data_IF_812581898559
#
_entry.id   IF_812581898559
#
_cell.length_a   1.000
_cell.length_b   1.000
_cell.length_c   1.000
_cell.angle_alpha   90.00
_cell.angle_beta   90.00
_cell.angle_gamma   90.00
#
_symmetry.space_group_name_H-M   'P 1'
#
loop_
_entity.id
_entity.type
_entity.pdbx_description
1 polymer ?
#
# COMPACT_ATOMS: atom_id res chain seq x y z
N UNK A 1 4.42 9.00 -27.16
CA UNK A 1 3.53 10.03 -25.69
C UNK A 1 3.90 8.84 -24.51
N UNK A 2 5.77 9.12 -23.87
CA UNK A 2 5.81 7.81 -23.30
C UNK A 2 4.84 8.10 -21.74
N UNK A 3 4.86 6.76 -21.22
CA UNK A 3 3.83 6.43 -20.14
C UNK A 3 5.29 6.49 -18.60
N UNK A 4 5.53 7.50 -18.41
CA UNK A 4 6.42 7.94 -17.03
C UNK A 4 5.82 7.01 -16.32
N UNK A 5 6.82 6.20 -15.83
CA UNK A 5 6.86 5.40 -14.16
C UNK A 5 6.43 6.40 -13.26
N UNK A 6 4.98 6.54 -12.45
CA UNK A 6 5.15 7.69 -11.60
C UNK A 6 5.60 6.72 -9.95
N UNK A 7 6.75 7.21 -9.62
CA UNK A 7 7.06 6.54 -8.26
C UNK A 7 6.45 7.09 -7.65
N UNK A 8 5.79 6.38 -6.67
CA UNK A 8 4.81 6.58 -5.44
C UNK A 8 5.86 6.14 -4.32
N UNK A 9 5.09 7.37 -3.03
CA UNK A 9 5.89 6.62 -2.25
C UNK A 9 4.84 5.85 -1.18
N UNK A 10 5.27 4.50 -0.40
CA UNK A 10 4.54 3.75 0.89
C UNK A 10 5.17 3.96 1.66
N UNK A 11 4.09 4.37 2.70
CA UNK A 11 4.35 5.03 4.44
C UNK A 11 3.92 3.39 5.12
N UNK A 12 4.86 2.89 5.93
CA UNK A 12 4.84 1.78 6.78
C UNK A 12 5.22 2.17 7.84
N UNK A 13 4.01 1.82 9.16
CA UNK A 13 3.97 2.29 10.15
C UNK A 13 4.01 1.10 10.92
N UNK A 14 4.47 0.41 12.33
CA UNK A 14 4.20 -0.51 13.37
C UNK A 14 3.29 0.28 14.21
N UNK A 15 1.97 -0.75 14.76
CA UNK A 15 0.85 -0.54 15.67
C UNK A 15 0.53 -1.37 16.30
N UNK A 16 1.52 -1.72 17.72
CA UNK A 16 1.47 -3.16 18.18
C UNK A 16 2.75 -3.60 17.55
N UNK A 17 1.70 -5.23 17.49
CA UNK A 17 2.19 -6.37 17.02
C UNK A 17 2.06 -6.18 15.14
N UNK A 18 0.93 -5.17 14.84
CA UNK A 18 0.56 -5.29 13.51
C UNK A 18 1.52 -4.66 12.43
N UNK A 19 2.11 -4.22 11.02
CA UNK A 19 2.38 -3.23 10.12
C UNK A 19 1.10 -3.27 9.43
N UNK A 20 1.17 -1.60 9.58
CA UNK A 20 0.13 -0.91 8.36
C UNK A 20 1.13 -0.26 6.86
N UNK A 21 0.91 -0.08 5.99
CA UNK A 21 1.18 0.40 4.85
C UNK A 21 0.38 1.09 4.25
N UNK A 22 0.53 2.23 3.92
CA UNK A 22 -0.39 3.59 2.94
C UNK A 22 0.84 3.79 2.28
N UNK A 23 -0.13 4.50 0.86
CA UNK A 23 0.50 5.42 0.05
C UNK A 23 0.52 7.07 0.66
N UNK A 24 0.78 7.88 0.45
CA UNK A 24 0.90 9.03 0.96
C UNK A 24 -0.12 9.94 -0.19
N UNK A 25 -1.32 10.03 0.30
CA UNK A 25 -2.72 10.93 -0.18
C UNK A 25 -3.41 9.52 -0.43
N UNK A 26 -3.36 7.91 -0.26
CA UNK A 26 -4.17 7.15 -0.63
C UNK A 26 -5.26 7.27 0.61
N UNK A 27 -6.38 6.82 0.55
CA UNK A 27 -7.09 5.90 1.82
C UNK A 27 -7.30 4.27 2.06
N UNK A 28 -6.32 3.65 1.15
CA UNK A 28 -6.29 2.39 0.90
C UNK A 28 -5.11 2.53 2.20
N UNK A 29 -5.46 0.80 3.23
CA UNK A 29 -4.80 0.87 4.30
C UNK A 29 -4.08 -1.06 3.96
N UNK A 30 -2.88 -1.45 3.99
CA UNK A 30 -2.99 -2.64 3.90
C UNK A 30 -2.13 -2.78 5.53
N UNK A 31 -2.50 -4.20 5.47
CA UNK A 31 -2.11 -4.54 7.34
C UNK A 31 -1.59 -6.21 7.20
N UNK A 32 -0.04 -6.50 7.26
CA UNK A 32 0.25 -7.51 7.92
C UNK A 32 1.63 -7.73 9.21
N UNK A 33 1.35 -9.09 9.52
CA UNK A 33 2.61 -9.69 10.24
C UNK A 33 4.05 -8.79 10.24
N UNK A 34 4.54 -8.99 9.04
CA UNK A 34 5.19 -8.14 8.34
C UNK A 34 5.08 -7.26 7.55
N UNK A 35 6.73 -5.88 7.77
CA UNK A 35 6.54 -5.04 6.24
C UNK A 35 6.14 -5.84 4.76
N UNK A 36 6.38 -6.58 4.68
CA UNK A 36 6.04 -7.14 3.62
C UNK A 36 4.66 -7.44 3.24
N UNK A 37 3.91 -8.04 3.91
CA UNK A 37 2.40 -8.48 4.29
C UNK A 37 1.70 -7.45 3.98
N UNK A 38 2.12 -6.09 4.83
CA UNK A 38 1.17 -5.01 4.95
C UNK A 38 1.57 -4.23 3.57
N UNK A 39 2.52 -4.26 2.72
CA UNK A 39 3.00 -4.06 1.42
C UNK A 39 2.06 -4.44 0.68
N UNK A 40 1.96 -5.94 0.58
CA UNK A 40 1.63 -6.94 -0.52
C UNK A 40 -0.01 -6.65 -0.50
N UNK A 41 -0.60 -6.94 0.85
CA UNK A 41 -2.22 -6.50 1.15
C UNK A 41 -3.05 -4.76 0.52
N UNK A 42 -1.80 -3.59 0.57
CA UNK A 42 -2.09 -2.42 0.56
C UNK A 42 -2.15 -2.66 -1.20
N UNK A 43 -0.95 -3.37 -1.72
CA UNK A 43 -1.20 -3.15 -3.24
C UNK A 43 -2.69 -4.14 -3.70
N UNK A 44 -2.98 -5.11 -3.32
CA UNK A 44 -4.13 -6.07 -3.86
C UNK A 44 -5.06 -4.98 -3.12
N UNK A 45 -5.67 -4.29 -2.33
CA UNK A 45 -6.59 -3.66 -2.38
C UNK A 45 -6.45 -2.18 -3.34
N UNK A 46 -5.37 -1.98 -3.30
CA UNK A 46 -5.31 -0.96 -4.41
C UNK A 46 -5.44 -0.93 -6.01
N UNK A 47 -5.31 -2.44 -6.48
CA UNK A 47 -5.36 -3.15 -7.56
C UNK A 47 -7.21 -3.10 -7.42
N UNK A 48 -7.57 -3.82 -5.97
CA UNK A 48 -9.68 -3.88 -6.91
C UNK A 48 -9.79 -2.34 -6.76
N UNK A 49 -9.63 -1.28 -5.89
CA UNK A 49 -10.29 -0.48 -6.42
C UNK A 49 -10.01 -0.01 -7.72
N UNK A 50 -9.41 -0.08 -8.61
CA UNK A 50 -9.00 0.56 -9.67
C UNK A 50 -9.82 -0.12 -10.97
N UNK A 51 -10.18 -1.81 -10.30
CA UNK A 51 -10.83 -2.82 -11.39
C UNK A 51 -12.08 -2.51 -11.01
N UNK A 52 -12.71 -1.53 -9.92
CA UNK A 52 -13.99 -1.17 -9.67
C UNK A 52 -14.52 0.10 -10.06
#
# INVERSE_FOLDING_TARGET
MGRYAQLFQIRVKQDGDEYRAQEAGSRTVGTGETVQDAIIDYAEKAKERVES
#
